data_IF_151391175228
#
_entry.id   IF_151391175228
#
_cell.length_a   1.000
_cell.length_b   1.000
_cell.length_c   1.000
_cell.angle_alpha   90.00
_cell.angle_beta   90.00
_cell.angle_gamma   90.00
#
_symmetry.space_group_name_H-M   'P 1'
#
loop_
_entity.id
_entity.type
_entity.pdbx_description
1 polymer ?
#
# COMPACT_ATOMS: atom_id res chain seq x y z
N UNK A 1 23.91 -27.59 -22.02
CA UNK A 1 22.39 -27.48 -21.50
C UNK A 1 22.53 -27.26 -20.12
N UNK A 2 22.02 -26.08 -19.79
CA UNK A 2 21.53 -26.05 -17.94
C UNK A 2 20.65 -27.07 -17.55
N UNK A 3 20.29 -27.98 -16.91
CA UNK A 3 19.54 -28.57 -16.36
C UNK A 3 18.69 -27.24 -15.23
N UNK A 4 18.08 -26.96 -16.31
CA UNK A 4 17.29 -26.11 -14.53
C UNK A 4 16.72 -26.78 -13.53
N UNK A 5 17.59 -26.96 -12.58
CA UNK A 5 16.84 -27.50 -11.23
C UNK A 5 15.58 -26.67 -11.15
N UNK A 6 14.58 -27.85 -11.17
CA UNK A 6 12.80 -27.34 -10.48
C UNK A 6 13.06 -27.31 -9.28
N UNK A 7 12.47 -26.23 -8.97
CA UNK A 7 12.54 -26.28 -6.87
C UNK A 7 11.72 -27.52 -6.74
N UNK A 8 12.23 -28.25 -5.45
CA UNK A 8 11.25 -29.05 -4.56
C UNK A 8 10.14 -28.45 -3.84
N UNK A 9 8.75 -28.91 -4.08
CA UNK A 9 7.93 -28.50 -3.17
C UNK A 9 8.30 -27.78 -1.68
N UNK A 10 9.09 -28.62 -0.84
CA UNK A 10 9.32 -28.17 0.05
C UNK A 10 10.21 -26.75 -0.09
N UNK A 11 11.35 -26.99 -1.05
CA UNK A 11 11.84 -25.70 -1.25
C UNK A 11 10.56 -24.21 -1.36
N UNK A 12 9.53 -24.53 -1.93
CA UNK A 12 8.57 -23.84 -2.47
C UNK A 12 8.20 -23.36 -0.97
N UNK A 13 7.66 -24.23 0.09
CA UNK A 13 7.14 -23.94 0.74
C UNK A 13 7.76 -23.07 2.05
N UNK A 14 9.69 -23.44 2.22
CA UNK A 14 10.00 -22.83 2.85
C UNK A 14 9.98 -21.45 1.98
N UNK A 15 10.19 -21.06 1.19
CA UNK A 15 10.36 -19.29 0.28
C UNK A 15 8.78 -18.87 0.39
N UNK A 16 7.69 -19.60 0.58
CA UNK A 16 6.67 -18.94 1.31
C UNK A 16 6.62 -18.44 2.29
N UNK A 17 6.97 -19.08 3.48
CA UNK A 17 7.08 -18.65 4.75
C UNK A 17 8.40 -17.14 4.86
N UNK A 18 9.24 -17.39 3.91
CA UNK A 18 9.91 -16.49 3.98
C UNK A 18 8.80 -15.07 3.09
N UNK A 19 8.25 -15.12 2.37
CA UNK A 19 7.03 -14.42 1.77
C UNK A 19 6.26 -13.72 2.90
N UNK A 20 5.84 -14.63 3.85
CA UNK A 20 4.83 -14.32 5.15
C UNK A 20 5.57 -13.37 6.09
N UNK A 21 6.85 -13.85 5.84
CA UNK A 21 7.61 -12.66 6.92
C UNK A 21 7.75 -11.52 6.10
N UNK A 22 8.07 -11.66 5.24
CA UNK A 22 7.88 -10.06 4.30
C UNK A 22 7.04 -9.13 4.35
N UNK A 23 5.60 -10.21 4.13
CA UNK A 23 4.70 -9.44 4.87
C UNK A 23 4.15 -8.97 5.61
N UNK A 24 4.86 -9.55 6.94
CA UNK A 24 4.70 -8.77 8.30
C UNK A 24 5.64 -7.44 8.24
N UNK A 25 6.69 -7.77 7.52
CA UNK A 25 7.68 -6.47 7.53
C UNK A 25 7.09 -5.05 7.09
N UNK A 26 6.32 -5.63 5.52
CA UNK A 26 5.46 -4.48 5.15
C UNK A 26 4.38 -3.84 5.57
N UNK A 27 3.60 -4.60 6.53
CA UNK A 27 2.45 -4.06 7.27
C UNK A 27 3.35 -3.47 8.10
N UNK A 28 4.56 -3.77 8.85
CA UNK A 28 4.96 -2.71 9.83
C UNK A 28 5.16 -1.48 9.07
N UNK A 29 5.48 -1.49 8.40
CA UNK A 29 6.33 -0.44 7.72
C UNK A 29 4.64 0.67 7.10
N UNK A 30 3.83 -0.02 6.39
CA UNK A 30 2.38 1.05 6.67
C UNK A 30 1.97 1.55 7.70
N UNK A 31 2.06 0.57 8.49
CA UNK A 31 1.11 1.57 9.88
C UNK A 31 2.32 2.49 10.29
N UNK A 32 3.46 2.22 10.83
CA UNK A 32 4.39 3.34 10.57
C UNK A 32 4.10 4.62 10.02
N UNK A 33 4.00 4.02 8.64
CA UNK A 33 3.36 5.36 7.19
C UNK A 33 2.54 5.84 7.59
N UNK A 34 1.24 4.98 8.02
CA UNK A 34 -0.09 5.72 8.28
C UNK A 34 -0.23 6.40 9.78
N UNK A 35 0.78 6.14 10.77
CA UNK A 35 0.56 6.89 12.14
C UNK A 35 1.47 8.11 11.70
N UNK A 36 2.59 8.23 10.79
CA UNK A 36 3.32 9.66 10.19
C UNK A 36 2.56 9.98 9.36
N UNK A 37 1.58 9.99 8.24
CA UNK A 37 0.36 10.48 8.03
C UNK A 37 -0.37 11.27 8.71
N UNK A 38 -0.91 10.26 10.11
CA UNK A 38 -1.64 10.96 10.56
C UNK A 38 -1.28 12.34 11.61
N UNK A 39 -0.03 12.04 12.36
CA UNK A 39 1.17 12.97 13.12
C UNK A 39 0.64 14.29 12.13
N UNK A 40 1.42 14.33 10.70
CA UNK A 40 1.88 15.23 9.86
C UNK A 40 0.26 16.24 9.61
N UNK A 41 -0.78 15.04 9.04
CA UNK A 41 -1.96 16.03 8.91
C UNK A 41 -2.64 16.73 10.32
N UNK A 42 -2.35 15.90 11.33
CA UNK A 42 -2.60 16.97 12.57
C UNK A 42 -1.90 18.63 12.88
N UNK A 43 -0.29 18.06 12.20
CA UNK A 43 0.27 19.47 12.24
C UNK A 43 0.35 20.00 10.90
N UNK A 44 -0.27 19.71 10.45
CA UNK A 44 -0.56 20.50 8.82
C UNK A 44 -1.99 21.61 9.04
N UNK A 45 -2.75 20.60 10.26
CA UNK A 45 -4.35 21.64 10.17
C UNK A 45 -4.08 22.35 11.29
N UNK A 46 -3.14 22.30 12.65
CA UNK A 46 -2.89 23.10 13.28
C UNK A 46 -1.72 24.74 12.96
N UNK A 47 -1.14 24.13 11.44
CA UNK A 47 0.02 25.20 10.73
C UNK A 47 -0.99 26.09 10.46
N UNK A 48 -2.30 25.36 9.63
CA UNK A 48 -3.20 26.34 8.71
C UNK A 48 -3.74 27.24 9.74
N UNK A 49 -4.00 26.34 10.62
CA UNK A 49 -5.32 27.58 11.63
C UNK A 49 -4.08 28.34 11.86
N UNK A 50 -3.49 28.27 12.68
CA UNK A 50 -1.99 29.47 12.69
C UNK A 50 -2.36 30.88 11.49
N UNK A 51 -1.77 29.64 10.42
CA UNK A 51 -1.50 30.81 9.21
C UNK A 51 -2.63 31.67 9.32
N UNK A 52 -3.88 30.67 8.99
CA UNK A 52 -5.49 31.34 8.34
C UNK A 52 -5.28 32.87 9.71
N UNK A 53 -5.33 32.38 10.94
CA UNK A 53 -5.30 33.67 11.97
C UNK A 53 -4.05 34.37 11.64
N UNK A 54 -2.58 34.44 11.20
CA UNK A 54 -2.10 35.54 11.28
C UNK A 54 -2.20 36.72 10.02
N UNK A 55 -3.02 35.90 9.04
CA UNK A 55 -3.06 36.12 7.49
C UNK A 55 -4.31 37.21 7.68
N UNK A 56 -5.32 36.70 8.58
CA UNK A 56 -6.55 38.01 8.74
C UNK A 56 -5.86 38.95 9.43
N UNK A 57 -4.63 38.76 10.48
CA UNK A 57 -4.23 40.10 11.15
C UNK A 57 -3.40 40.38 10.06
N UNK A 58 -2.06 40.25 9.04
CA UNK A 58 -1.83 40.75 7.91
C UNK A 58 -1.54 40.71 6.39
N UNK A 59 -2.35 41.52 5.62
CA UNK A 59 -2.55 40.84 4.45
C UNK A 59 -1.36 40.18 3.77
N UNK A 60 0.02 41.19 4.49
CA UNK A 60 1.17 40.69 3.21
C UNK A 60 1.33 39.34 2.77
N UNK A 61 1.08 38.28 3.72
CA UNK A 61 1.41 37.21 4.05
C UNK A 61 0.89 36.50 2.16
N UNK A 62 0.04 36.94 1.84
CA UNK A 62 -0.16 36.30 0.65
C UNK A 62 0.41 36.14 -0.43
N UNK A 63 1.71 37.32 -0.83
CA UNK A 63 2.79 37.07 -1.52
C UNK A 63 3.89 35.79 -1.22
N UNK A 64 4.12 35.38 -0.23
CA UNK A 64 5.08 34.63 0.83
C UNK A 64 4.55 33.00 0.81
N UNK A 65 3.27 32.84 0.71
CA UNK A 65 2.63 31.41 0.87
C UNK A 65 2.99 30.23 -0.38
N UNK A 66 2.83 30.75 -1.29
CA UNK A 66 3.16 30.04 -2.88
C UNK A 66 4.83 29.71 -2.50
N UNK A 67 5.74 30.53 -1.61
CA UNK A 67 6.84 29.77 -1.75
C UNK A 67 7.09 29.01 -0.31
N UNK A 68 6.27 28.97 0.53
CA UNK A 68 6.25 28.93 2.09
C UNK A 68 5.76 27.43 1.71
N UNK A 69 4.72 27.12 0.72
CA UNK A 69 3.98 25.73 0.56
C UNK A 69 4.38 24.96 -0.35
N UNK A 70 4.85 24.98 -1.10
CA UNK A 70 6.69 24.43 -2.06
C UNK A 70 7.95 24.12 -0.86
N UNK A 71 7.81 24.37 0.05
CA UNK A 71 8.87 23.82 0.85
C UNK A 71 8.45 22.93 1.75
N UNK A 72 6.83 22.73 2.27
CA UNK A 72 6.24 21.99 2.93
C UNK A 72 6.44 20.62 2.50
N UNK A 73 6.35 20.32 1.01
CA UNK A 73 6.01 18.97 0.56
C UNK A 73 7.71 18.78 -0.18
N UNK A 74 8.17 18.01 0.43
CA UNK A 74 9.65 17.41 0.31
C UNK A 74 9.39 16.57 -0.98
N UNK A 75 10.12 16.72 -2.14
CA UNK A 75 9.21 15.44 -3.23
C UNK A 75 10.32 14.39 -3.16
N UNK A 76 11.19 14.29 -2.56
CA UNK A 76 12.21 13.76 -1.88
C UNK A 76 11.69 12.38 -0.94
N UNK A 77 11.03 13.08 0.16
CA UNK A 77 9.87 12.30 0.49
C UNK A 77 9.11 11.85 0.12
N UNK A 78 8.18 11.83 -1.07
CA UNK A 78 7.05 11.26 -1.88
C UNK A 78 7.97 10.36 -2.29
N UNK A 79 9.19 10.17 -3.41
CA UNK A 79 9.62 9.78 -4.15
C UNK A 79 10.38 8.64 -2.97
N UNK A 80 10.62 8.29 -1.88
CA UNK A 80 10.65 7.83 -1.27
C UNK A 80 10.10 6.53 -1.00
N UNK A 81 8.87 7.20 -0.34
CA UNK A 81 7.99 6.69 -0.21
C UNK A 81 6.74 5.60 -1.53
N UNK A 82 7.18 6.31 -2.52
CA UNK A 82 6.73 5.33 -3.85
C UNK A 82 7.47 4.77 -4.00
N UNK A 83 9.03 4.27 -3.48
CA UNK A 83 9.80 3.34 -3.87
C UNK A 83 9.45 2.07 -2.85
N UNK A 84 8.87 2.72 -1.32
CA UNK A 84 8.88 1.38 -0.43
C UNK A 84 7.49 1.20 -0.85
N UNK A 85 6.13 1.54 -1.60
CA UNK A 85 5.01 1.56 -2.13
C UNK A 85 5.71 0.13 -3.16
N UNK A 86 6.19 0.43 -3.97
CA UNK A 86 6.73 -0.22 -5.36
C UNK A 86 7.32 -1.95 -4.63
N UNK A 87 8.06 -1.64 -3.77
CA UNK A 87 8.95 -2.70 -3.22
C UNK A 87 8.24 -3.58 -2.58
N UNK A 88 7.04 -3.15 -2.13
CA UNK A 88 6.04 -4.03 -1.36
C UNK A 88 4.94 -5.11 -2.48
N UNK A 89 5.02 -3.86 -3.20
CA UNK A 89 4.27 -4.64 -4.25
C UNK A 89 4.36 -5.65 -5.10
N UNK A 90 5.61 -5.63 -5.00
CA UNK A 90 6.58 -6.51 -5.73
C UNK A 90 6.69 -7.76 -5.70
N UNK A 91 6.42 -8.50 -4.60
CA UNK A 91 5.67 -9.56 -4.14
C UNK A 91 4.85 -10.14 -4.93
N UNK A 92 3.68 -9.63 -4.93
CA UNK A 92 2.58 -9.73 -4.75
C UNK A 92 2.60 -9.65 -6.49
N UNK A 93 3.14 -9.18 -7.67
CA UNK A 93 3.29 -9.24 -8.82
C UNK A 93 4.02 -11.07 -9.16
N UNK A 94 5.01 -11.07 -8.34
CA UNK A 94 5.83 -12.26 -8.79
C UNK A 94 5.18 -13.43 -8.59
N UNK A 95 4.38 -13.22 -7.21
CA UNK A 95 3.96 -14.27 -7.02
C UNK A 95 2.59 -14.73 -7.69
N UNK A 96 2.16 -13.28 -8.05
CA UNK A 96 0.62 -13.82 -9.09
C UNK A 96 1.10 -14.33 -10.67
N UNK A 97 2.39 -14.07 -11.02
CA UNK A 97 2.75 -13.85 -12.56
C UNK A 97 4.21 -14.86 -12.69
N UNK A 98 4.73 -15.23 -11.84
CA UNK A 98 5.63 -16.25 -12.31
C UNK A 98 5.61 -17.52 -12.14
N UNK A 99 5.93 -18.62 -13.19
CA UNK A 99 5.74 -19.71 -13.81
C UNK A 99 6.06 -20.73 -12.36
N UNK A 100 6.75 -20.73 -11.56
CA UNK A 100 7.35 -21.53 -10.00
C UNK A 100 6.44 -21.61 -9.03
N UNK A 101 5.49 -19.94 -9.22
CA UNK A 101 4.47 -20.38 -8.21
C UNK A 101 3.23 -20.79 -8.29
N UNK A 102 3.03 -21.33 -9.80
CA UNK A 102 2.01 -21.77 -10.24
C UNK A 102 1.56 -23.47 -9.58
N UNK A 103 2.86 -23.77 -9.12
CA UNK A 103 2.72 -25.47 -8.39
C UNK A 103 2.30 -25.28 -6.68
N UNK A 104 2.48 -24.33 -6.15
CA UNK A 104 2.18 -23.69 -4.88
C UNK A 104 -0.05 -23.92 -4.79
N UNK A 105 -0.08 -24.50 -3.68
CA UNK A 105 -1.49 -24.28 -3.68
C UNK A 105 -2.34 -22.66 -3.66
N UNK A 106 -3.33 -22.83 -4.89
CA UNK A 106 -3.85 -21.33 -5.41
C UNK A 106 -4.38 -20.15 -3.85
N UNK A 107 -4.88 -21.29 -2.89
CA UNK A 107 -5.49 -20.54 -1.47
C UNK A 107 -4.07 -19.90 -1.00
N UNK A 108 -2.92 -20.74 -0.49
CA UNK A 108 -2.06 -19.96 0.03
C UNK A 108 -1.34 -18.78 -0.72
N UNK A 109 -0.88 -19.10 -2.13
CA UNK A 109 -0.79 -17.84 -2.97
C UNK A 109 -1.71 -16.80 -2.78
N UNK A 110 -2.82 -16.89 -2.55
CA UNK A 110 -3.85 -15.98 -2.74
C UNK A 110 -3.74 -14.74 -1.86
N UNK A 111 -3.95 -15.66 -0.11
CA UNK A 111 -3.52 -14.81 0.98
C UNK A 111 -2.20 -14.31 0.97
N UNK A 112 -1.32 -14.75 0.67
CA UNK A 112 0.01 -13.82 0.29
C UNK A 112 -0.42 -12.58 -0.63
N UNK A 113 -1.23 -12.63 -1.88
CA UNK A 113 -1.22 -12.00 -2.98
C UNK A 113 -2.01 -10.19 -1.90
N UNK A 114 -3.15 -11.42 -1.33
CA UNK A 114 -3.98 -10.02 -1.21
C UNK A 114 -3.11 -9.34 0.33
N UNK A 115 -2.93 -10.06 1.11
CA UNK A 115 -1.85 -9.73 2.40
C UNK A 115 -1.17 -8.25 1.77
N UNK A 116 0.11 -8.84 0.84
CA UNK A 116 0.97 -7.85 -0.38
C UNK A 116 0.25 -6.42 -0.70
N UNK A 117 -1.13 -6.73 -1.31
CA UNK A 117 -1.76 -6.07 -1.60
C UNK A 117 -2.70 -4.82 -0.66
N UNK A 118 -3.14 -5.25 0.14
CA UNK A 118 -3.43 -4.57 1.28
C UNK A 118 -2.40 -3.63 2.13
N UNK A 119 -1.14 -4.13 2.37
CA UNK A 119 -0.44 -4.02 2.81
C UNK A 119 -0.03 -2.23 1.73
N UNK A 120 0.01 -2.48 0.80
CA UNK A 120 0.57 -1.18 -0.05
C UNK A 120 -0.23 -0.52 -0.37
N UNK A 121 -1.91 -0.91 -0.12
CA UNK A 121 -2.50 0.25 -0.32
C UNK A 121 -3.24 0.90 0.98
N UNK A 122 -2.82 0.19 2.29
CA UNK A 122 -2.68 1.16 3.59
C UNK A 122 -1.69 2.15 3.42
N UNK A 123 -0.08 1.87 2.92
CA UNK A 123 0.87 2.93 2.07
C UNK A 123 0.22 3.99 1.40
N UNK A 124 -0.87 3.63 0.51
CA UNK A 124 -1.31 4.55 -0.18
C UNK A 124 -2.54 5.58 0.35
N UNK A 125 -3.26 5.14 1.48
CA UNK A 125 -3.86 5.75 2.11
C UNK A 125 -3.19 6.61 2.94
N UNK A 126 -1.84 6.11 3.21
CA UNK A 126 -1.18 6.84 4.64
C UNK A 126 -0.36 8.21 3.38
N UNK A 127 -0.12 8.03 2.02
CA UNK A 127 0.13 9.12 0.99
C UNK A 127 -1.10 10.21 1.15
N UNK A 128 -1.97 9.53 0.94
CA UNK A 128 -3.26 10.43 0.23
C UNK A 128 -3.43 11.54 1.71
N UNK A 129 -3.45 11.11 3.13
CA UNK A 129 -3.82 11.17 4.46
C UNK A 129 -2.87 12.41 4.74
N UNK A 130 -1.31 12.38 4.04
CA UNK A 130 -0.03 13.60 4.19
C UNK A 130 -0.40 14.69 3.44
N UNK A 131 -1.08 14.62 2.39
CA UNK A 131 -1.44 15.58 1.64
C UNK A 131 -2.97 16.75 2.48
N UNK A 132 -2.82 17.60 2.44
CA UNK A 132 -4.03 18.35 3.38
C UNK A 132 -4.85 19.09 2.29
N UNK A 133 -4.13 19.26 1.19
CA UNK A 133 -4.97 19.70 -0.45
C UNK A 133 -5.86 18.75 -0.67
N UNK A 134 -5.16 17.52 -0.79
CA UNK A 134 -5.79 16.80 -1.47
C UNK A 134 -7.02 15.49 -0.70
N UNK A 135 -7.02 15.77 0.74
CA UNK A 135 -7.52 15.07 1.36
C UNK A 135 -8.96 14.96 1.50
N UNK A 136 -10.07 15.84 0.48
CA UNK A 136 -11.02 16.10 -0.16
C UNK A 136 -11.46 15.64 -1.46
N UNK A 137 -10.17 15.31 -2.26
CA UNK A 137 -10.23 15.30 -3.58
C UNK A 137 -10.57 13.52 -3.86
N UNK A 138 -10.68 13.31 -5.34
CA UNK A 138 -11.24 12.65 -5.65
C UNK A 138 -10.28 11.08 -5.67
N UNK A 139 -8.78 11.41 -5.31
CA UNK A 139 -7.83 10.67 -4.35
C UNK A 139 -8.51 9.74 -3.73
N UNK A 140 -8.79 9.72 -2.61
CA UNK A 140 -9.80 9.17 -1.50
C UNK A 140 -10.84 8.06 -2.47
N UNK A 141 -11.64 8.24 -3.40
CA UNK A 141 -12.49 7.77 -3.80
C UNK A 141 -11.70 6.58 -4.92
N UNK A 142 -10.65 6.74 -5.40
CA UNK A 142 -10.47 5.80 -6.21
C UNK A 142 -9.89 4.84 -5.33
N UNK A 143 -8.87 5.26 -4.14
CA UNK A 143 -8.36 4.04 -2.99
C UNK A 143 -9.62 3.39 -2.67
N UNK A 144 -10.71 4.46 -2.06
CA UNK A 144 -11.72 3.17 -1.71
C UNK A 144 -12.28 2.10 -2.70
N UNK A 145 -12.60 2.67 -4.03
CA UNK A 145 -13.40 1.63 -5.20
C UNK A 145 -12.08 0.52 -5.13
N UNK A 146 -10.85 1.04 -5.55
CA UNK A 146 -9.89 0.04 -5.56
C UNK A 146 -9.78 -1.20 -4.33
N UNK A 147 -9.94 -0.57 -3.17
CA UNK A 147 -10.26 -1.50 -1.98
C UNK A 147 -11.73 -2.53 -2.04
N UNK A 148 -12.69 -1.96 -2.47
CA UNK A 148 -13.73 -2.68 -2.83
C UNK A 148 -13.57 -3.56 -3.61
N UNK A 149 -12.96 -3.36 -5.21
CA UNK A 149 -12.55 -4.41 -6.07
C UNK A 149 -11.90 -5.21 -5.77
N UNK A 150 -10.68 -4.74 -4.61
CA UNK A 150 -9.59 -5.93 -4.57
C UNK A 150 -10.65 -6.90 -3.36
N UNK A 151 -11.19 -6.52 -2.13
CA UNK A 151 -11.92 -7.19 -1.31
C UNK A 151 -12.91 -8.22 -2.36
N UNK A 152 -13.62 -7.88 -2.80
CA UNK A 152 -15.05 -7.91 -3.89
C UNK A 152 -13.74 -9.23 -4.37
N UNK A 153 -12.70 -9.10 -5.15
CA UNK A 153 -12.27 -9.91 -6.22
C UNK A 153 -11.50 -11.14 -4.99
N UNK A 154 -10.98 -11.29 -3.97
CA UNK A 154 -10.99 -11.83 -2.87
C UNK A 154 -12.14 -12.85 -2.53
N UNK A 155 -13.16 -12.27 -2.13
CA UNK A 155 -14.47 -12.63 -1.69
C UNK A 155 -15.18 -13.81 -3.02
N UNK A 156 -15.28 -13.15 -4.36
CA UNK A 156 -15.34 -14.13 -5.34
C UNK A 156 -14.78 -15.01 -5.78
N UNK A 157 -13.29 -15.00 -5.23
CA UNK A 157 -12.33 -15.94 -5.65
C UNK A 157 -12.27 -16.81 -4.59
N UNK A 158 -12.41 -16.87 -3.14
CA UNK A 158 -12.56 -17.85 -1.89
C UNK A 158 -13.95 -18.60 -2.01
N UNK A 159 -15.11 -17.87 -2.28
CA UNK A 159 -16.46 -18.58 -2.56
C UNK A 159 -16.27 -19.36 -3.39
N UNK A 160 -15.57 -19.60 -4.80
CA UNK A 160 -14.78 -20.56 -5.82
C UNK A 160 -14.96 -21.86 -5.34
N UNK A 161 -13.56 -21.74 -3.83
CA UNK A 161 -13.05 -22.35 -3.50
C UNK A 161 -13.65 -23.55 -2.90
N UNK A 162 -15.00 -23.48 -1.67
CA UNK A 162 -15.68 -23.99 -1.07
C UNK A 162 -16.54 -24.98 -2.10
N UNK A 163 -16.69 -23.96 -3.06
CA UNK A 163 -18.08 -25.15 -3.99
C UNK A 163 -16.57 -26.54 -4.86
N UNK A 164 -15.45 -26.07 -4.92
CA UNK A 164 -14.27 -26.93 -5.56
C UNK A 164 -13.70 -28.17 -5.03
N UNK A 165 -13.45 -28.21 -3.98
CA UNK A 165 -13.25 -29.12 -2.59
C UNK A 165 -14.44 -29.94 -2.28
N UNK A 166 -15.35 -30.06 -2.73
CA UNK A 166 -16.90 -30.39 -2.54
C UNK A 166 -17.22 -31.85 -3.79
N UNK A 167 -16.29 -31.61 -4.77
CA UNK A 167 -16.96 -32.00 -6.30
C UNK A 167 -15.64 -33.45 -6.30
N UNK A 168 -14.59 -33.38 -5.76
CA UNK A 168 -13.52 -34.75 -5.51
C UNK A 168 -13.42 -35.22 -3.85
N UNK A 169 -14.03 -36.08 -4.12
CA UNK A 169 -14.35 -37.01 -2.52
C UNK A 169 -12.44 -37.92 -3.20
#
# INVERSE_FOLDING_TARGET
MESKNIPTMDQLEQKLLFWEKWLFASFGIAVIMLAQAFLKAYENQLLVNVLFSVQEKYPVFDQHYAELSTGLISPARILFWLFLELLTLTPAVILSFHSTWRKVRLANRYDLIFGYLLAGWIMLLSLGAQDPVNASNGYNVFALVFLFTIGLGYWLTRRKKDKAEEVFP
#
